data_IF_789479238838
#
_entry.id   IF_789479238838
#
_cell.length_a   1.000
_cell.length_b   1.000
_cell.length_c   1.000
_cell.angle_alpha   90.00
_cell.angle_beta   90.00
_cell.angle_gamma   90.00
#
_symmetry.space_group_name_H-M   'P 1'
#
loop_
_entity.id
_entity.type
_entity.pdbx_description
1 polymer ?
#
# COMPACT_ATOMS: atom_id res chain seq x y z
N UNK A 1 0.95 -49.94 -13.62
CA UNK A 1 -0.19 -49.05 -13.10
C UNK A 1 0.14 -48.32 -12.25
N UNK A 2 0.63 -48.62 -11.16
CA UNK A 2 0.65 -48.21 -9.87
C UNK A 2 1.86 -46.64 -9.86
N UNK A 3 1.97 -46.59 -10.92
CA UNK A 3 3.29 -45.71 -10.92
C UNK A 3 2.48 -44.19 -11.54
N UNK A 4 1.18 -44.14 -11.90
CA UNK A 4 0.69 -43.04 -12.79
C UNK A 4 0.20 -42.35 -11.89
N UNK A 5 -0.81 -42.75 -11.01
CA UNK A 5 -1.33 -41.99 -10.36
C UNK A 5 -0.41 -41.21 -8.88
N UNK A 6 0.61 -41.35 -8.82
CA UNK A 6 1.74 -40.83 -8.11
C UNK A 6 1.98 -39.23 -8.81
N UNK A 7 2.34 -39.52 -9.99
CA UNK A 7 3.01 -37.99 -11.08
C UNK A 7 1.58 -37.55 -10.93
N UNK A 8 0.04 -37.57 -11.02
CA UNK A 8 -0.84 -37.04 -11.28
C UNK A 8 -0.83 -35.97 -9.64
N UNK A 9 -0.97 -36.60 -8.54
CA UNK A 9 -0.81 -35.95 -7.31
C UNK A 9 0.19 -35.06 -7.06
N UNK A 10 1.22 -35.55 -7.32
CA UNK A 10 2.38 -34.82 -7.45
C UNK A 10 2.63 -33.03 -8.37
N UNK A 11 2.06 -33.37 -9.50
CA UNK A 11 1.64 -32.04 -10.47
C UNK A 11 0.61 -31.65 -9.72
N UNK A 12 -0.74 -31.94 -9.02
CA UNK A 12 -1.50 -31.13 -8.43
C UNK A 12 -0.99 -30.40 -7.32
N UNK A 13 -0.36 -30.90 -6.96
CA UNK A 13 0.27 -30.06 -5.29
C UNK A 13 1.62 -28.86 -5.99
N UNK A 14 1.53 -29.16 -7.52
CA UNK A 14 2.98 -27.95 -7.81
C UNK A 14 1.92 -26.08 -8.15
N UNK A 15 0.64 -26.61 -8.50
CA UNK A 15 -0.12 -25.55 -9.27
C UNK A 15 -1.01 -24.62 -8.04
N UNK A 16 -0.82 -24.86 -6.90
CA UNK A 16 -1.51 -24.30 -5.94
C UNK A 16 -0.16 -22.66 -5.04
N UNK A 17 1.06 -23.35 -5.41
CA UNK A 17 2.19 -22.98 -4.70
C UNK A 17 2.07 -21.10 -5.36
N UNK A 18 1.29 -21.00 -6.79
CA UNK A 18 1.58 -20.26 -7.62
C UNK A 18 0.66 -18.31 -7.28
N UNK A 19 -0.48 -18.77 -6.29
CA UNK A 19 -0.94 -17.32 -6.58
C UNK A 19 -0.72 -16.51 -4.98
N UNK A 20 0.30 -16.01 -4.94
CA UNK A 20 0.32 -14.34 -4.01
C UNK A 20 0.75 -14.01 -4.91
N UNK A 21 -0.60 -12.81 -5.23
CA UNK A 21 -0.64 -11.45 -6.18
C UNK A 21 -0.02 -10.66 -4.88
N UNK A 22 1.18 -10.42 -5.07
CA UNK A 22 1.98 -9.07 -4.70
C UNK A 22 0.84 -8.00 -4.87
N UNK A 23 0.53 -6.97 -3.92
CA UNK A 23 -0.32 -5.85 -4.20
C UNK A 23 0.90 -5.25 -4.39
N UNK A 24 1.49 -4.35 -5.51
CA UNK A 24 2.88 -3.16 -5.82
C UNK A 24 2.63 -2.20 -5.04
N UNK A 25 2.90 -2.26 -3.78
CA UNK A 25 2.84 -0.52 -3.03
C UNK A 25 3.93 -0.38 -3.58
N UNK A 26 4.26 0.88 -4.54
CA UNK A 26 5.36 1.66 -4.80
C UNK A 26 5.30 3.14 -4.04
N UNK A 27 7.12 3.03 -3.63
CA UNK A 27 7.36 3.95 -2.98
C UNK A 27 7.27 5.40 -3.85
N UNK A 28 6.87 6.48 -3.60
CA UNK A 28 6.77 7.69 -3.83
C UNK A 28 7.14 8.82 -3.05
N UNK A 29 8.19 9.80 -3.45
CA UNK A 29 8.71 11.07 -2.29
C UNK A 29 7.53 11.94 -2.57
N UNK A 30 6.56 12.10 -3.37
CA UNK A 30 5.43 12.84 -2.53
C UNK A 30 4.18 12.23 -3.70
N UNK A 31 2.87 12.96 -3.30
CA UNK A 31 1.67 12.61 -3.50
C UNK A 31 0.72 14.24 -3.72
N UNK A 32 0.19 14.40 -4.58
CA UNK A 32 -0.75 15.55 -4.96
C UNK A 32 -1.97 15.57 -4.13
N UNK A 33 -2.32 16.41 -3.51
CA UNK A 33 -4.04 16.59 -3.03
C UNK A 33 -4.77 17.79 -3.62
N UNK A 34 -5.67 18.02 -3.27
CA UNK A 34 -6.09 19.09 -4.04
C UNK A 34 -5.85 20.56 -3.68
N UNK A 35 -5.31 20.77 -2.17
CA UNK A 35 -4.69 22.22 -2.05
C UNK A 35 -3.45 22.01 -1.56
N UNK A 36 -2.88 21.26 -2.38
CA UNK A 36 -1.30 21.15 -2.47
C UNK A 36 -0.10 20.00 -2.33
N UNK A 37 0.88 19.93 -2.88
CA UNK A 37 1.81 18.78 -3.07
C UNK A 37 2.68 18.54 -1.00
N UNK A 38 2.44 16.83 -0.82
CA UNK A 38 2.77 16.33 0.12
C UNK A 38 4.43 15.86 -0.39
N UNK A 39 4.85 16.17 0.64
CA UNK A 39 6.78 15.70 0.74
C UNK A 39 7.17 15.12 1.56
N UNK A 40 7.92 14.19 1.85
CA UNK A 40 8.43 13.48 2.98
C UNK A 40 9.18 14.58 4.26
N UNK A 41 8.90 14.65 5.32
CA UNK A 41 9.29 15.34 6.17
C UNK A 41 7.86 16.25 6.59
N UNK A 42 7.15 16.20 5.67
CA UNK A 42 6.08 17.46 6.03
C UNK A 42 4.92 16.92 7.33
N UNK A 43 4.68 17.79 8.31
CA UNK A 43 4.19 17.56 9.80
C UNK A 43 2.68 17.70 9.31
N UNK A 44 2.02 16.54 10.04
CA UNK A 44 0.44 15.68 10.35
C UNK A 44 -0.62 16.56 10.32
N UNK A 45 -0.68 17.85 10.71
CA UNK A 45 -0.98 19.07 10.21
C UNK A 45 -1.38 19.61 8.85
N UNK A 46 -0.02 19.71 8.24
CA UNK A 46 0.39 20.56 6.74
C UNK A 46 -0.50 19.46 6.06
N UNK A 47 -0.30 17.87 6.08
CA UNK A 47 -1.04 16.57 5.02
C UNK A 47 -2.13 17.12 5.52
N UNK A 48 -3.16 17.28 6.62
CA UNK A 48 -4.49 17.22 6.84
C UNK A 48 -4.80 18.58 6.17
N UNK A 49 -3.72 19.96 6.45
CA UNK A 49 -4.92 20.87 5.37
C UNK A 49 -4.73 21.18 3.86
N UNK A 50 -3.75 19.83 3.70
CA UNK A 50 -3.95 19.65 1.75
C UNK A 50 -4.74 19.03 1.60
N UNK A 51 -4.85 17.77 2.21
CA UNK A 51 -5.24 16.55 1.47
C UNK A 51 -6.72 16.67 2.85
N UNK A 52 -6.93 16.66 3.42
CA UNK A 52 -8.17 16.76 4.45
C UNK A 52 -8.24 15.56 4.92
N UNK A 53 -8.98 15.41 6.16
CA UNK A 53 -9.36 13.99 6.53
C UNK A 53 -8.74 13.05 5.95
N UNK A 54 -7.72 11.77 6.40
CA UNK A 54 -7.58 10.74 5.43
C UNK A 54 -9.23 9.76 5.87
N UNK A 55 -9.55 8.44 5.15
CA UNK A 55 -10.17 7.31 5.48
C UNK A 55 -10.01 6.53 6.26
N UNK A 56 -8.64 6.12 6.58
CA UNK A 56 -7.86 5.45 7.83
C UNK A 56 -6.87 6.00 8.44
N UNK A 57 -7.20 5.61 9.77
CA UNK A 57 -5.77 5.93 10.39
C UNK A 57 -5.79 4.84 11.56
N UNK A 58 -4.53 3.81 11.07
CA UNK A 58 -3.75 2.85 11.98
C UNK A 58 -2.56 3.19 12.44
N UNK A 59 -2.63 3.29 13.95
CA UNK A 59 -1.20 4.09 14.21
C UNK A 59 -0.39 5.40 13.79
N UNK A 60 0.41 5.20 13.18
CA UNK A 60 1.65 5.79 12.43
C UNK A 60 1.15 5.75 11.15
N UNK A 61 0.19 5.14 10.20
CA UNK A 61 -0.01 4.96 8.82
C UNK A 61 -1.40 5.65 8.67
N UNK A 62 -1.58 6.21 7.71
CA UNK A 62 -2.64 6.97 7.45
C UNK A 62 -3.14 6.42 6.04
N UNK A 63 -4.42 6.11 5.55
CA UNK A 63 -4.48 5.90 4.21
C UNK A 63 -5.53 7.13 3.64
N UNK A 64 -5.20 7.44 2.59
CA UNK A 64 -6.13 8.38 1.67
C UNK A 64 -6.19 7.93 0.20
N UNK A 65 -7.76 7.61 -0.22
CA UNK A 65 -8.54 7.18 -1.22
C UNK A 65 -9.19 7.88 -2.09
N UNK A 66 -8.48 8.44 -2.88
CA UNK A 66 -9.11 9.72 -3.92
C UNK A 66 -10.23 9.05 -5.08
N UNK A 67 -9.52 7.91 -5.22
CA UNK A 67 -10.30 7.31 -6.51
C UNK A 67 -10.19 5.69 -6.22
N UNK A 68 -11.07 4.91 -7.22
CA UNK A 68 -10.48 3.39 -7.20
C UNK A 68 -9.27 3.26 -7.37
N UNK A 69 -8.23 3.82 -7.90
CA UNK A 69 -6.75 3.50 -8.49
C UNK A 69 -5.73 4.59 -7.82
N UNK A 70 -6.42 5.84 -7.03
CA UNK A 70 -5.58 6.50 -6.21
C UNK A 70 -5.72 6.48 -4.82
N UNK A 71 -4.46 5.86 -4.35
CA UNK A 71 -4.67 5.39 -3.42
C UNK A 71 -3.19 5.87 -2.36
N UNK A 72 -3.56 6.32 -0.97
CA UNK A 72 -2.09 6.36 -0.79
C UNK A 72 -1.84 6.01 0.63
N UNK A 73 -0.63 5.29 1.02
CA UNK A 73 -0.41 4.98 2.32
C UNK A 73 0.43 5.52 3.09
N UNK A 74 0.68 6.46 3.90
CA UNK A 74 1.44 8.03 4.51
C UNK A 74 1.66 7.13 6.12
N UNK A 75 2.92 7.08 5.95
CA UNK A 75 3.83 6.95 7.37
C UNK A 75 4.38 7.79 7.71
N UNK A 76 4.00 8.19 9.40
CA UNK A 76 4.96 8.74 10.19
C UNK A 76 5.79 8.68 11.01
N UNK A 77 6.95 9.13 11.64
CA UNK A 77 7.72 9.33 12.71
C UNK A 77 6.64 9.63 14.26
N UNK A 78 7.72 9.06 15.28
CA UNK A 78 7.22 9.56 16.70
C UNK A 78 6.76 10.68 16.64
N UNK A 79 7.48 11.44 15.10
CA UNK A 79 7.46 13.67 15.88
C UNK A 79 6.34 13.52 15.04
N UNK A 80 5.64 12.87 14.07
CA UNK A 80 4.39 13.64 13.43
C UNK A 80 4.93 13.87 12.00
N UNK A 81 5.95 13.74 11.55
CA UNK A 81 6.82 14.06 10.04
C UNK A 81 6.27 12.70 9.58
N UNK A 82 6.01 12.97 8.20
CA UNK A 82 5.86 12.16 6.90
C UNK A 82 7.33 11.54 6.65
N UNK A 83 7.37 10.20 6.60
CA UNK A 83 8.60 9.11 6.52
C UNK A 83 8.62 8.27 5.43
N UNK A 84 7.09 8.10 4.89
CA UNK A 84 7.15 7.28 3.73
C UNK A 84 5.81 7.65 2.94
N UNK A 85 5.98 7.31 1.86
CA UNK A 85 4.34 7.26 1.10
C UNK A 85 4.76 6.42 -0.20
N UNK A 86 3.20 5.46 0.11
CA UNK A 86 3.36 4.68 -0.81
C UNK A 86 2.02 5.19 -1.72
N UNK A 87 2.18 4.46 -2.74
CA UNK A 87 0.53 4.41 -4.01
C UNK A 87 0.28 2.81 -4.24
N UNK A 88 -0.72 2.77 -3.80
CA UNK A 88 -1.63 1.31 -3.67
C UNK A 88 -2.49 1.68 -5.13
N UNK A 89 -1.75 0.41 -5.64
CA UNK A 89 -2.42 -0.08 -7.20
C UNK A 89 -3.68 -1.04 -7.14
#
# INVERSE_FOLDING_TARGET
MKSIGIYLTLLFLLSVAGCFTAIAAEKTDSMMCDDGLVEIGDFTKDLESKCGTPDSKEGKFWRYAFGPSEKYMVEFDDSGNVVRILEEH
#
